data_IF_235030965339
#
_entry.id   IF_235030965339
#
_cell.length_a   1.000
_cell.length_b   1.000
_cell.length_c   1.000
_cell.angle_alpha   90.00
_cell.angle_beta   90.00
_cell.angle_gamma   90.00
#
_symmetry.space_group_name_H-M   'P 1'
#
loop_
_entity.id
_entity.type
_entity.pdbx_description
1 polymer ?
#
# COMPACT_ATOMS: atom_id res chain seq x y z
N UNK A 1 -58.62 -42.94 -38.35
CA UNK A 1 -57.41 -43.46 -37.45
C UNK A 1 -56.25 -42.86 -37.69
N UNK A 2 -56.21 -41.77 -36.51
CA UNK A 2 -54.81 -40.51 -36.36
C UNK A 2 -54.73 -40.95 -34.58
N UNK A 3 -53.64 -41.59 -34.12
CA UNK A 3 -53.09 -41.36 -33.18
C UNK A 3 -51.90 -40.72 -33.00
N UNK A 4 -52.03 -39.50 -32.03
CA UNK A 4 -50.89 -38.14 -32.00
C UNK A 4 -50.23 -38.71 -30.66
N UNK A 5 -48.76 -38.39 -30.86
CA UNK A 5 -48.06 -38.80 -29.47
C UNK A 5 -47.77 -37.17 -28.73
N UNK A 6 -48.44 -37.20 -27.74
CA UNK A 6 -48.15 -36.29 -26.95
C UNK A 6 -46.75 -35.80 -26.04
N UNK A 7 -45.91 -35.07 -25.80
CA UNK A 7 -45.23 -34.93 -25.29
C UNK A 7 -45.57 -35.12 -23.38
N UNK A 8 -44.05 -35.71 -23.08
CA UNK A 8 -43.63 -35.87 -21.71
C UNK A 8 -42.47 -34.97 -20.97
N UNK A 9 -43.47 -33.65 -20.77
CA UNK A 9 -42.60 -32.84 -19.86
C UNK A 9 -41.96 -33.47 -18.99
N UNK A 10 -40.14 -33.67 -18.89
CA UNK A 10 -39.39 -33.77 -17.58
C UNK A 10 -39.19 -32.20 -16.98
N UNK A 11 -40.00 -31.99 -15.75
CA UNK A 11 -39.88 -30.42 -14.74
C UNK A 11 -38.41 -31.12 -14.44
N UNK A 12 -37.58 -30.17 -15.39
CA UNK A 12 -35.95 -30.10 -14.19
C UNK A 12 -36.15 -29.13 -13.80
N UNK A 13 -36.34 -29.30 -12.32
CA UNK A 13 -36.25 -28.40 -10.63
C UNK A 13 -34.81 -27.95 -10.96
N UNK A 14 -35.19 -26.54 -11.52
CA UNK A 14 -33.44 -25.68 -10.61
C UNK A 14 -33.40 -25.77 -9.43
N UNK A 15 -32.10 -26.58 -8.97
CA UNK A 15 -31.86 -26.38 -7.86
C UNK A 15 -30.85 -24.90 -8.08
N UNK A 16 -31.24 -23.82 -6.30
CA UNK A 16 -30.16 -23.28 -6.49
C UNK A 16 -28.84 -23.63 -6.51
N UNK A 17 -28.20 -23.33 -7.77
CA UNK A 17 -26.42 -23.32 -7.91
C UNK A 17 -25.99 -22.67 -7.05
N UNK A 18 -25.77 -22.70 -5.63
CA UNK A 18 -24.86 -22.15 -4.12
C UNK A 18 -23.81 -22.91 -5.43
N UNK A 19 -22.71 -22.31 -5.79
CA UNK A 19 -21.54 -22.36 -6.59
C UNK A 19 -20.74 -21.59 -5.02
N UNK A 20 -20.50 -22.44 -4.59
CA UNK A 20 -19.83 -22.38 -3.20
C UNK A 20 -18.26 -23.18 -3.93
N UNK A 21 -17.49 -22.36 -4.87
CA UNK A 21 -16.47 -22.72 -5.45
C UNK A 21 -15.31 -22.77 -3.97
N UNK A 22 -15.97 -23.68 -3.41
CA UNK A 22 -13.98 -24.13 -2.74
C UNK A 22 -13.24 -24.24 -4.31
N UNK A 23 -12.42 -23.42 -4.59
CA UNK A 23 -11.59 -23.41 -5.23
C UNK A 23 -10.51 -23.99 -4.51
N UNK A 24 -9.53 -25.62 -5.12
CA UNK A 24 -8.27 -26.10 -5.09
C UNK A 24 -6.93 -24.98 -4.87
N UNK A 25 -7.34 -23.55 -4.54
CA UNK A 25 -6.48 -22.91 -4.43
C UNK A 25 -5.60 -22.66 -2.85
N UNK A 26 -6.16 -23.30 -2.20
CA UNK A 26 -5.27 -23.48 -0.73
C UNK A 26 -4.31 -25.25 -0.49
N UNK A 27 -3.36 -25.25 -1.38
CA UNK A 27 -2.32 -26.32 -1.15
C UNK A 27 -1.14 -25.00 -1.60
N UNK A 28 -0.50 -24.51 -0.90
CA UNK A 28 0.46 -23.32 -1.37
C UNK A 28 1.00 -22.27 -0.84
N UNK A 29 0.03 -21.22 -0.35
CA UNK A 29 0.49 -20.05 0.33
C UNK A 29 0.59 -19.56 1.36
N UNK A 30 0.58 -20.56 2.68
CA UNK A 30 0.76 -20.45 3.54
C UNK A 30 1.55 -21.18 4.42
N UNK A 31 2.40 -20.84 4.26
CA UNK A 31 3.99 -21.51 4.65
C UNK A 31 4.99 -21.61 4.08
N UNK A 32 5.23 -20.70 3.58
CA UNK A 32 6.66 -20.20 2.74
C UNK A 32 7.50 -19.21 4.02
N UNK A 33 7.82 -20.35 4.82
CA UNK A 33 9.25 -19.39 5.75
C UNK A 33 10.06 -18.23 5.12
N UNK A 34 10.28 -17.20 5.06
CA UNK A 34 10.78 -16.29 4.77
C UNK A 34 12.62 -17.41 4.86
N UNK A 35 12.87 -17.39 3.58
CA UNK A 35 14.14 -18.07 3.86
C UNK A 35 15.18 -16.59 3.57
N UNK A 36 15.18 -16.75 5.20
CA UNK A 36 16.73 -15.73 5.46
C UNK A 36 17.83 -16.01 4.01
N UNK A 37 17.67 -15.31 3.18
CA UNK A 37 18.88 -14.92 2.12
C UNK A 37 19.98 -14.57 2.76
N UNK A 38 21.01 -15.25 3.48
CA UNK A 38 22.16 -14.56 4.09
C UNK A 38 23.18 -14.41 2.97
N UNK A 39 23.84 -13.65 2.93
CA UNK A 39 24.67 -13.11 1.84
C UNK A 39 25.52 -13.90 1.08
N UNK A 40 25.95 -13.72 0.10
CA UNK A 40 27.03 -14.42 -0.55
C UNK A 40 27.46 -12.63 -1.17
N UNK A 41 28.76 -12.18 -0.47
CA UNK A 41 29.35 -11.19 -1.00
C UNK A 41 30.49 -11.69 -2.25
N UNK A 42 30.28 -11.54 -2.98
CA UNK A 42 31.40 -11.36 -4.47
C UNK A 42 30.13 -11.34 -6.11
N UNK A 43 30.61 -10.90 -7.00
CA UNK A 43 30.21 -10.74 -7.99
C UNK A 43 30.57 -12.27 -8.55
N UNK A 44 29.17 -13.31 -8.56
CA UNK A 44 29.87 -13.97 -9.82
C UNK A 44 30.33 -13.59 -11.07
N UNK A 45 31.15 -14.66 -11.81
CA UNK A 45 31.54 -14.47 -13.02
C UNK A 45 30.71 -15.61 -13.78
N UNK A 46 29.43 -15.53 -13.55
CA UNK A 46 28.48 -15.99 -14.40
C UNK A 46 28.29 -15.62 -15.73
N UNK A 47 28.09 -16.49 -16.96
CA UNK A 47 27.51 -15.55 -17.79
C UNK A 47 25.81 -15.19 -17.68
N UNK A 48 25.67 -14.14 -17.85
CA UNK A 48 24.31 -13.79 -17.86
C UNK A 48 23.59 -13.28 -19.09
N UNK A 49 22.71 -14.59 -19.44
CA UNK A 49 22.20 -14.48 -20.51
C UNK A 49 20.62 -13.40 -20.57
N UNK A 50 20.65 -12.26 -21.35
CA UNK A 50 19.97 -11.67 -21.58
C UNK A 50 18.60 -12.17 -22.01
N UNK A 51 17.36 -11.57 -22.14
CA UNK A 51 16.26 -12.08 -23.25
C UNK A 51 16.36 -10.87 -24.10
N UNK A 52 15.69 -11.40 -25.40
CA UNK A 52 15.29 -10.66 -26.16
C UNK A 52 14.92 -9.40 -26.46
N UNK A 53 13.70 -9.60 -25.77
CA UNK A 53 12.93 -7.95 -24.78
C UNK A 53 13.63 -7.02 -24.33
N UNK A 54 14.88 -7.52 -23.94
CA UNK A 54 15.86 -6.35 -23.31
C UNK A 54 16.76 -5.83 -24.08
N UNK A 55 16.64 -6.01 -25.41
CA UNK A 55 17.28 -5.17 -26.58
C UNK A 55 16.87 -4.13 -27.32
N UNK A 56 15.85 -3.98 -27.52
CA UNK A 56 15.22 -1.96 -27.68
C UNK A 56 15.19 -1.61 -25.95
N UNK A 57 15.11 -1.86 -25.18
CA UNK A 57 14.96 -1.49 -24.10
C UNK A 57 16.57 -1.03 -23.90
N UNK A 58 17.61 -1.44 -24.36
CA UNK A 58 18.63 -1.00 -23.68
C UNK A 58 19.58 -0.20 -24.70
N UNK A 59 18.68 -0.72 -26.36
CA UNK A 59 19.28 0.43 -27.12
C UNK A 59 18.70 1.84 -26.69
N UNK A 60 17.39 1.83 -26.36
CA UNK A 60 16.16 3.34 -25.97
C UNK A 60 16.42 3.77 -24.44
N UNK A 61 17.44 3.03 -23.71
CA UNK A 61 17.37 3.74 -22.52
C UNK A 61 18.84 3.71 -21.81
N UNK A 62 19.64 4.98 -21.74
CA UNK A 62 20.91 4.84 -21.45
C UNK A 62 21.07 4.13 -20.21
N UNK A 63 20.50 5.03 -19.21
CA UNK A 63 20.29 4.62 -17.72
C UNK A 63 20.21 3.33 -17.41
N UNK A 64 19.81 2.21 -18.25
CA UNK A 64 19.37 0.68 -17.92
C UNK A 64 20.47 0.00 -18.71
N UNK A 65 21.20 1.03 -19.31
CA UNK A 65 22.64 0.42 -20.23
C UNK A 65 23.63 0.41 -19.39
N UNK A 66 23.32 1.73 -18.58
CA UNK A 66 24.71 2.04 -18.06
C UNK A 66 24.36 0.89 -16.63
N UNK A 67 23.23 0.63 -15.97
CA UNK A 67 22.86 -0.48 -14.95
C UNK A 67 23.39 -1.73 -15.27
N UNK A 68 22.70 -2.21 -16.37
CA UNK A 68 23.56 -3.58 -17.00
C UNK A 68 24.53 -3.83 -17.20
N UNK A 69 25.79 -2.78 -17.66
CA UNK A 69 26.91 -3.30 -18.14
C UNK A 69 27.62 -2.89 -16.77
N UNK A 70 26.93 -2.56 -15.84
CA UNK A 70 28.28 -2.18 -14.80
C UNK A 70 27.69 -3.63 -13.73
N UNK A 71 26.28 -4.43 -13.65
CA UNK A 71 25.63 -5.80 -13.33
C UNK A 71 26.20 -6.28 -13.61
N UNK A 72 27.03 -7.29 -15.30
CA UNK A 72 26.87 -7.91 -15.66
C UNK A 72 28.42 -7.82 -16.85
N UNK A 73 28.75 -6.77 -17.17
CA UNK A 73 29.82 -6.14 -17.63
C UNK A 73 29.96 -7.37 -19.01
N UNK A 74 31.18 -7.57 -19.65
CA UNK A 74 31.24 -8.15 -20.64
C UNK A 74 31.12 -9.71 -20.93
N UNK A 75 30.45 -9.95 -19.38
CA UNK A 75 29.63 -11.54 -19.45
C UNK A 75 28.19 -11.45 -19.80
N UNK A 76 27.43 -10.13 -20.42
CA UNK A 76 26.25 -10.23 -20.72
C UNK A 76 26.20 -10.73 -22.25
N UNK A 77 25.41 -11.59 -22.39
CA UNK A 77 24.61 -12.22 -23.85
C UNK A 77 23.73 -12.16 -23.98
N UNK A 78 22.94 -12.63 -25.63
CA UNK A 78 21.10 -12.34 -25.36
C UNK A 78 20.86 -13.71 -26.17
N UNK A 79 20.13 -13.92 -25.04
CA UNK A 79 19.73 -15.86 -25.32
C UNK A 79 19.52 -15.60 -27.20
N UNK A 80 20.10 -16.74 -27.90
CA UNK A 80 19.45 -16.78 -29.22
C UNK A 80 17.91 -17.38 -29.18
N UNK A 81 17.88 -16.88 -30.68
CA UNK A 81 16.31 -17.03 -30.85
C UNK A 81 15.63 -18.39 -30.75
N UNK A 82 15.04 -18.52 -30.40
CA UNK A 82 14.62 -20.16 -30.45
C UNK A 82 15.15 -21.05 -29.21
N UNK A 83 16.21 -20.80 -28.50
CA UNK A 83 16.64 -21.13 -27.34
C UNK A 83 15.55 -21.56 -26.42
N UNK A 84 15.81 -22.56 -25.38
CA UNK A 84 15.06 -22.77 -24.12
C UNK A 84 15.71 -22.33 -22.95
N UNK A 85 16.54 -21.71 -23.16
CA UNK A 85 17.81 -21.54 -22.07
C UNK A 85 17.01 -20.40 -20.85
N UNK A 86 16.88 -20.51 -19.81
CA UNK A 86 16.16 -19.20 -18.90
C UNK A 86 17.17 -17.70 -19.38
N UNK A 87 16.63 -16.93 -19.79
CA UNK A 87 17.21 -15.67 -19.76
C UNK A 87 16.78 -14.69 -18.15
N UNK A 88 17.51 -13.75 -18.79
CA UNK A 88 17.33 -12.60 -17.42
C UNK A 88 16.96 -11.44 -18.04
N UNK A 89 15.29 -10.78 -17.85
CA UNK A 89 14.98 -9.46 -18.23
C UNK A 89 15.39 -8.40 -17.26
N UNK A 90 15.69 -7.15 -17.53
CA UNK A 90 15.53 -6.31 -16.76
C UNK A 90 14.30 -5.57 -15.90
N UNK A 91 13.72 -6.14 -15.18
CA UNK A 91 12.17 -5.72 -15.19
C UNK A 91 12.11 -4.22 -14.79
N UNK A 92 13.19 -3.47 -13.59
CA UNK A 92 12.69 -2.00 -12.93
C UNK A 92 14.37 -1.84 -13.05
N UNK A 93 14.59 -0.31 -12.93
CA UNK A 93 15.41 0.59 -12.81
C UNK A 93 14.97 1.55 -11.58
N UNK A 94 14.71 1.63 -10.42
CA UNK A 94 14.48 2.64 -9.80
C UNK A 94 15.70 3.37 -9.13
N UNK A 95 15.45 4.70 -9.18
CA UNK A 95 16.18 5.75 -8.73
C UNK A 95 15.95 6.36 -7.52
N UNK A 96 16.95 6.28 -6.39
CA UNK A 96 16.41 7.18 -5.05
C UNK A 96 17.66 8.38 -4.85
N UNK A 97 17.43 9.00 -3.91
CA UNK A 97 18.90 9.81 -3.32
C UNK A 97 20.17 9.39 -3.49
N UNK A 98 21.10 9.48 -4.43
CA UNK A 98 22.05 8.92 -4.38
C UNK A 98 22.41 7.61 -4.64
N UNK A 99 21.75 6.92 -5.30
CA UNK A 99 21.65 5.56 -5.25
C UNK A 99 20.67 5.29 -6.51
N UNK A 100 20.63 4.04 -6.85
CA UNK A 100 20.04 2.88 -8.16
C UNK A 100 20.04 1.76 -7.65
N UNK A 101 18.75 1.50 -7.62
CA UNK A 101 18.91 0.14 -7.83
C UNK A 101 17.83 -0.94 -8.82
N UNK A 102 18.81 -1.71 -10.05
CA UNK A 102 18.09 -2.76 -10.98
C UNK A 102 17.55 -3.92 -10.29
N UNK A 103 16.52 -4.16 -11.00
CA UNK A 103 15.26 -5.36 -10.21
C UNK A 103 15.56 -6.35 -11.99
N UNK A 104 15.66 -7.17 -11.65
CA UNK A 104 15.94 -8.32 -13.03
C UNK A 104 15.28 -9.31 -12.64
N UNK A 105 14.73 -10.18 -13.49
CA UNK A 105 13.89 -11.13 -13.39
C UNK A 105 14.20 -12.24 -13.76
N UNK A 106 14.36 -13.56 -13.69
CA UNK A 106 14.05 -15.14 -14.32
C UNK A 106 12.51 -15.90 -14.25
N UNK A 107 12.26 -16.38 -15.25
CA UNK A 107 11.03 -17.67 -15.44
C UNK A 107 11.99 -18.53 -14.76
N UNK A 108 10.79 -18.89 -13.86
CA UNK A 108 11.03 -20.16 -13.38
C UNK A 108 11.36 -21.48 -14.11
N UNK A 109 10.46 -21.62 -15.48
CA UNK A 109 10.36 -22.64 -16.38
C UNK A 109 10.01 -21.89 -17.77
N UNK A 110 11.24 -21.87 -18.27
CA UNK A 110 11.31 -21.42 -19.86
C UNK A 110 10.45 -22.79 -20.99
N UNK A 111 9.29 -21.91 -21.10
CA UNK A 111 8.98 -23.39 -22.16
C UNK A 111 7.46 -24.02 -21.84
N UNK A 112 7.40 -24.02 -20.25
CA UNK A 112 6.07 -24.47 -19.73
C UNK A 112 5.58 -23.37 -18.89
N UNK A 113 4.90 -22.47 -19.70
CA UNK A 113 4.39 -21.59 -18.42
C UNK A 113 2.87 -21.46 -18.11
N UNK A 114 2.77 -22.55 -16.91
CA UNK A 114 2.13 -22.56 -16.19
C UNK A 114 1.26 -21.39 -15.99
N UNK A 115 -0.13 -21.45 -15.74
CA UNK A 115 -1.02 -20.33 -15.76
C UNK A 115 -0.28 -19.46 -14.02
N UNK A 116 0.12 -19.99 -13.37
CA UNK A 116 0.57 -19.63 -12.33
C UNK A 116 2.44 -19.41 -11.45
N UNK A 117 2.69 -19.71 -12.63
CA UNK A 117 4.29 -19.41 -12.37
C UNK A 117 4.92 -18.10 -12.88
N UNK A 118 6.02 -17.89 -11.10
CA UNK A 118 6.36 -16.31 -11.11
C UNK A 118 7.48 -16.39 -12.07
N UNK A 119 8.44 -15.24 -11.83
CA UNK A 119 9.48 -15.34 -12.21
C UNK A 119 10.40 -14.74 -10.68
N UNK A 120 11.83 -15.71 -10.81
CA UNK A 120 12.28 -15.27 -9.48
C UNK A 120 13.09 -14.05 -9.98
N UNK A 121 13.64 -13.01 -8.91
CA UNK A 121 13.85 -11.66 -8.72
C UNK A 121 15.19 -11.18 -7.96
N UNK A 122 15.78 -10.66 -8.28
CA UNK A 122 16.88 -10.55 -7.75
C UNK A 122 17.27 -8.69 -8.15
N UNK A 123 17.75 -8.27 -6.78
CA UNK A 123 18.24 -6.74 -7.02
C UNK A 123 19.93 -6.54 -6.78
N UNK A 124 19.99 -5.32 -7.35
CA UNK A 124 21.44 -4.99 -7.98
C UNK A 124 21.50 -3.70 -7.42
N UNK A 125 22.69 -3.34 -6.50
CA UNK A 125 22.43 -1.94 -5.90
C UNK A 125 23.24 -1.10 -6.09
N UNK A 126 23.38 -0.22 -6.80
CA UNK A 126 24.35 0.95 -7.14
C UNK A 126 24.15 1.97 -6.56
N UNK A 127 25.28 2.82 -5.96
CA UNK A 127 25.70 4.08 -5.35
C UNK A 127 26.34 5.13 -6.18
N UNK A 128 25.50 6.06 -6.01
CA UNK A 128 26.63 7.21 -7.01
C UNK A 128 27.54 7.65 -5.98
N UNK A 129 28.61 7.98 -6.69
CA UNK A 129 29.99 8.68 -6.61
C UNK A 129 31.26 9.35 -7.57
N UNK A 130 30.36 10.74 -7.16
CA UNK A 130 30.71 11.95 -7.73
C UNK A 130 29.95 11.41 -9.52
N UNK A 131 30.82 11.98 -10.65
CA UNK A 131 29.72 11.76 -11.90
C UNK A 131 29.76 9.98 -11.97
N UNK A 132 30.10 9.01 -11.12
CA UNK A 132 30.63 7.75 -11.16
C UNK A 132 29.06 6.85 -11.16
N UNK A 133 28.39 5.74 -11.34
CA UNK A 133 27.95 4.49 -10.71
C UNK A 133 28.32 3.41 -10.19
N UNK A 134 28.51 3.25 -9.67
CA UNK A 134 28.90 1.85 -8.89
C UNK A 134 28.43 0.76 -8.41
N UNK A 135 28.28 -0.25 -8.72
CA UNK A 135 27.93 -1.61 -7.96
C UNK A 135 28.54 -1.87 -6.55
N UNK A 136 27.60 -1.81 -5.86
CA UNK A 136 27.79 -2.09 -4.09
C UNK A 136 27.81 -3.53 -3.75
N UNK A 137 26.56 -3.85 -4.05
CA UNK A 137 25.87 -5.36 -3.18
C UNK A 137 25.21 -5.81 -4.46
N UNK A 138 24.66 -7.36 -4.61
CA UNK A 138 23.35 -8.16 -5.08
C UNK A 138 22.56 -8.75 -4.26
N UNK A 139 21.39 -8.57 -4.39
CA UNK A 139 20.81 -10.03 -3.62
C UNK A 139 19.77 -10.74 -4.86
N UNK A 140 20.21 -11.87 -4.70
CA UNK A 140 20.07 -13.02 -5.90
C UNK A 140 18.78 -13.57 -5.30
N UNK A 141 17.70 -13.94 -6.39
CA UNK A 141 16.76 -14.82 -5.85
C UNK A 141 16.04 -14.47 -4.41
N UNK A 142 15.45 -12.90 -4.10
CA UNK A 142 15.21 -12.09 -2.91
C UNK A 142 13.70 -12.73 -2.74
N UNK A 143 12.94 -12.68 -3.93
CA UNK A 143 11.44 -13.04 -4.17
C UNK A 143 11.16 -13.90 -5.12
N UNK A 144 10.08 -13.96 -5.46
CA UNK A 144 9.52 -14.94 -6.65
C UNK A 144 8.19 -14.05 -7.02
N UNK A 145 7.92 -13.42 -8.11
CA UNK A 145 7.25 -12.33 -8.68
C UNK A 145 5.71 -13.18 -8.32
N UNK A 146 4.45 -12.64 -8.15
CA UNK A 146 3.24 -13.07 -7.67
C UNK A 146 2.52 -12.27 -9.14
N UNK A 147 3.20 -12.59 -10.64
CA UNK A 147 2.40 -12.73 -11.47
C UNK A 147 2.52 -13.76 -12.11
N UNK A 148 0.87 -13.99 -13.35
CA UNK A 148 0.96 -15.36 -14.13
C UNK A 148 2.38 -14.89 -15.02
N UNK A 149 2.70 -15.98 -15.61
CA UNK A 149 2.72 -16.71 -17.02
C UNK A 149 4.45 -16.08 -17.08
N UNK A 150 5.27 -16.03 -15.90
CA UNK A 150 6.69 -15.77 -15.63
C UNK A 150 6.16 -13.87 -15.94
N UNK A 151 5.55 -13.47 -15.72
CA UNK A 151 5.47 -12.02 -15.46
C UNK A 151 5.54 -11.79 -14.53
N UNK A 152 6.39 -9.99 -14.24
CA UNK A 152 7.00 -9.65 -12.76
C UNK A 152 5.75 -8.67 -12.82
N UNK A 153 4.87 -8.03 -14.10
CA UNK A 153 4.51 -6.84 -13.22
C UNK A 153 5.33 -5.84 -13.21
N UNK A 154 4.40 -4.45 -12.85
CA UNK A 154 5.17 -3.61 -12.68
C UNK A 154 6.21 -3.27 -11.58
N UNK A 155 6.87 -2.77 -11.58
CA UNK A 155 7.88 -2.38 -10.25
C UNK A 155 7.99 -1.00 -10.18
N UNK A 156 7.78 -0.26 -8.80
CA UNK A 156 7.79 0.86 -8.94
C UNK A 156 8.82 1.30 -7.54
N UNK A 157 9.34 2.38 -7.67
CA UNK A 157 9.88 2.97 -6.20
C UNK A 157 8.92 3.11 -4.97
N UNK A 158 9.35 3.27 -4.08
CA UNK A 158 8.27 3.28 -2.52
C UNK A 158 9.45 4.12 -1.80
N UNK A 159 8.55 4.39 -1.01
CA UNK A 159 9.56 5.29 0.44
C UNK A 159 8.24 4.56 1.52
N UNK A 160 8.88 4.28 3.00
CA UNK A 160 8.62 3.90 3.93
C UNK A 160 9.41 4.29 5.54
N UNK A 161 9.12 5.43 5.43
CA UNK A 161 9.65 6.64 5.89
C UNK A 161 10.95 7.02 5.66
N UNK A 162 11.88 6.45 6.44
CA UNK A 162 13.38 6.95 5.94
C UNK A 162 14.17 5.93 5.26
N UNK A 163 13.08 4.75 5.17
CA UNK A 163 14.13 3.64 4.01
C UNK A 163 13.05 3.69 2.88
N UNK A 164 14.06 3.15 1.65
CA UNK A 164 13.73 3.73 0.31
C UNK A 164 13.51 1.94 0.30
N UNK A 165 12.40 1.68 -0.49
CA UNK A 165 11.91 0.46 -1.12
C UNK A 165 11.17 0.22 -2.32
N UNK A 166 10.35 -1.12 -2.49
CA UNK A 166 9.87 -1.38 -3.89
C UNK A 166 8.80 -1.79 -3.79
N UNK A 167 7.34 -1.72 -4.84
CA UNK A 167 6.25 -1.76 -5.22
C UNK A 167 6.06 -3.08 -5.79
N UNK A 168 5.94 -4.48 -5.85
CA UNK A 168 6.29 -5.17 -6.82
C UNK A 168 4.16 -5.33 -7.10
N UNK A 169 3.58 -5.02 -8.47
CA UNK A 169 2.42 -5.18 -8.81
C UNK A 169 2.27 -6.77 -9.48
N UNK A 170 1.61 -7.81 -8.93
CA UNK A 170 0.76 -8.45 -9.94
C UNK A 170 -0.27 -8.97 -9.73
N UNK A 171 -0.97 -9.93 -10.42
CA UNK A 171 -1.74 -10.42 -10.52
C UNK A 171 -2.08 -11.67 -11.37
N UNK A 172 -3.37 -13.00 -11.36
CA UNK A 172 -3.67 -14.02 -12.42
C UNK A 172 -4.91 -13.78 -12.76
N UNK A 173 -4.76 -14.00 -14.00
CA UNK A 173 -6.57 -13.63 -15.18
C UNK A 173 -6.55 -15.41 -15.16
N UNK A 174 -7.87 -16.10 -14.51
CA UNK A 174 -8.35 -17.38 -15.00
C UNK A 174 -9.58 -17.01 -14.73
N UNK A 175 -10.01 -18.04 -16.13
CA UNK A 175 -11.71 -18.25 -16.68
C UNK A 175 -12.52 -17.26 -16.70
N UNK A 176 -12.22 -15.73 -16.97
CA UNK A 176 -12.70 -14.18 -17.21
C UNK A 176 -12.63 -13.94 -15.62
N UNK A 177 -12.14 -14.22 -14.79
CA UNK A 177 -11.73 -13.57 -13.43
C UNK A 177 -10.25 -12.96 -13.46
N UNK A 178 -9.68 -11.77 -12.33
CA UNK A 178 -8.80 -11.62 -12.49
C UNK A 178 -8.45 -10.76 -11.13
N UNK A 179 -7.54 -11.36 -10.48
CA UNK A 179 -7.16 -10.73 -9.09
C UNK A 179 -5.35 -10.01 -9.04
N UNK A 180 -5.69 -8.73 -8.90
CA UNK A 180 -4.42 -7.98 -8.77
C UNK A 180 -4.13 -7.53 -7.15
N UNK A 181 -2.98 -7.85 -7.16
CA UNK A 181 -2.11 -7.40 -5.63
C UNK A 181 -0.66 -6.69 -5.87
N UNK A 182 -0.26 -6.15 -4.48
CA UNK A 182 1.12 -5.21 -4.34
C UNK A 182 1.83 -6.23 -3.66
N UNK A 183 2.61 -6.04 -3.66
CA UNK A 183 3.83 -7.01 -2.64
C UNK A 183 4.85 -5.35 -2.12
N UNK A 184 4.77 -5.35 -1.19
CA UNK A 184 5.86 -4.30 -0.62
C UNK A 184 6.84 -4.92 -0.06
N UNK A 185 8.92 -3.83 -0.49
CA UNK A 185 9.39 -4.13 0.10
C UNK A 185 10.14 -3.50 1.01
N UNK A 186 11.14 -3.49 1.61
CA UNK A 186 11.67 -2.22 2.38
C UNK A 186 13.72 -2.74 1.92
N UNK A 187 14.42 -1.37 1.58
CA UNK A 187 15.74 -2.10 1.73
C UNK A 187 16.34 -1.53 3.24
N UNK A 188 16.43 -2.57 3.87
CA UNK A 188 17.05 -2.55 5.55
C UNK A 188 18.16 -3.27 6.07
N UNK A 189 19.03 -2.33 6.51
CA UNK A 189 20.41 -3.14 6.92
C UNK A 189 21.31 -3.95 6.21
N UNK A 190 20.87 -3.04 4.53
CA UNK A 190 21.81 -4.05 3.57
C UNK A 190 21.07 -5.68 3.21
N UNK A 191 19.41 -5.31 3.36
CA UNK A 191 18.92 -6.79 3.28
C UNK A 191 17.70 -6.19 2.51
N UNK A 192 17.12 -7.15 1.40
CA UNK A 192 15.49 -6.92 1.45
C UNK A 192 14.54 -7.30 1.92
N UNK A 193 13.81 -6.35 2.34
CA UNK A 193 12.76 -7.19 3.40
C UNK A 193 11.07 -7.11 3.20
N UNK A 194 10.64 -8.35 3.21
CA UNK A 194 9.25 -8.03 2.53
C UNK A 194 8.37 -7.45 4.10
N UNK A 195 7.31 -6.63 3.91
CA UNK A 195 6.22 -5.98 4.32
C UNK A 195 4.98 -6.46 4.36
N UNK A 196 5.11 -7.64 3.61
CA UNK A 196 3.60 -8.55 3.31
C UNK A 196 2.72 -7.66 1.93
N UNK A 197 2.26 -8.68 1.21
CA UNK A 197 1.35 -7.35 0.14
C UNK A 197 -0.26 -7.67 0.54
N UNK A 198 -0.80 -6.62 -0.47
CA UNK A 198 -1.99 -6.13 -0.15
C UNK A 198 -3.30 -6.33 -1.75
N UNK A 199 -4.30 -6.67 -1.57
CA UNK A 199 -4.66 -6.94 -2.76
C UNK A 199 -5.48 -5.80 -3.32
N UNK A 200 -5.47 -5.30 -4.28
CA UNK A 200 -5.27 -4.35 -4.79
C UNK A 200 -6.20 -4.21 -6.32
N UNK A 201 -6.79 -5.47 -7.10
CA UNK A 201 -7.97 -5.22 -8.11
C UNK A 201 -8.71 -6.81 -7.59
N UNK A 202 -9.85 -6.75 -8.33
CA UNK A 202 -10.11 -8.28 -8.94
C UNK A 202 -11.56 -7.44 -9.84
N UNK A 203 -12.04 -8.80 -11.07
CA UNK A 203 -12.70 -8.56 -11.65
C UNK A 203 -13.32 -9.84 -12.37
N UNK A 204 -14.53 -9.51 -12.54
CA UNK A 204 -15.11 -11.11 -13.10
C UNK A 204 -16.06 -10.37 -14.69
N UNK A 205 -14.97 -9.47 -15.24
CA UNK A 205 -15.84 -9.37 -16.02
C UNK A 205 -15.74 -9.66 -17.33
N UNK A 206 -14.86 -11.05 -17.61
CA UNK A 206 -14.38 -11.73 -18.55
C UNK A 206 -15.49 -13.22 -18.18
N UNK A 207 -15.68 -13.51 -17.50
CA UNK A 207 -16.59 -14.40 -16.89
C UNK A 207 -18.30 -14.28 -16.88
N UNK A 208 -18.41 -12.85 -16.51
CA UNK A 208 -20.07 -12.67 -16.57
C UNK A 208 -19.97 -12.21 -17.71
N UNK A 209 -21.63 -13.15 -18.55
CA UNK A 209 -22.08 -12.75 -20.11
C UNK A 209 -23.23 -11.64 -20.21
N UNK A 210 -23.46 -11.38 -19.12
CA UNK A 210 -24.20 -9.29 -18.81
C UNK A 210 -23.12 -8.78 -18.20
N UNK A 211 -23.29 -7.63 -19.12
CA UNK A 211 -22.61 -6.88 -18.76
C UNK A 211 -22.90 -5.80 -17.43
N UNK A 212 -24.14 -5.77 -17.01
CA UNK A 212 -25.03 -5.04 -16.38
C UNK A 212 -24.21 -5.54 -14.59
N UNK A 213 -24.10 -7.01 -15.17
CA UNK A 213 -23.52 -7.81 -13.66
C UNK A 213 -22.10 -7.81 -13.25
N UNK A 214 -20.96 -7.80 -14.47
CA UNK A 214 -19.68 -7.24 -14.31
C UNK A 214 -19.42 -6.34 -13.43
N UNK A 215 -18.50 -6.65 -12.67
CA UNK A 215 -17.84 -5.88 -11.57
C UNK A 215 -16.55 -5.56 -11.48
N UNK A 216 -15.89 -4.92 -11.69
CA UNK A 216 -14.44 -4.58 -11.59
C UNK A 216 -14.07 -3.34 -10.27
N UNK A 217 -13.19 -3.94 -9.62
CA UNK A 217 -12.13 -3.13 -8.62
C UNK A 217 -11.03 -3.26 -9.51
N UNK A 218 -10.37 -1.81 -8.96
CA UNK A 218 -9.01 -1.22 -8.87
C UNK A 218 -8.57 -0.62 -8.15
N UNK A 219 -7.89 -0.62 -7.43
CA UNK A 219 -6.60 0.69 -6.85
C UNK A 219 -5.60 1.39 -7.27
N UNK A 220 -5.57 2.77 -6.31
CA UNK A 220 -4.50 3.22 -6.16
C UNK A 220 -3.64 3.14 -4.93
N UNK A 221 -2.67 2.44 -5.10
CA UNK A 221 -1.32 2.62 -3.55
C UNK A 221 -0.96 3.50 -3.32
N UNK A 222 -1.02 4.37 -2.18
CA UNK A 222 -0.12 4.98 -2.01
C UNK A 222 1.13 4.85 -0.57
N UNK A 223 2.47 5.18 -1.05
CA UNK A 223 3.43 4.98 -0.16
C UNK A 223 3.67 6.37 0.77
N UNK A 224 4.91 6.18 1.13
CA UNK A 224 5.61 7.39 1.70
C UNK A 224 4.94 8.56 2.39
N UNK A 225 4.01 7.99 3.59
CA UNK A 225 2.96 8.28 4.44
C UNK A 225 4.49 8.80 5.97
N UNK A 226 3.28 9.59 6.84
CA UNK A 226 4.33 9.75 7.93
C UNK A 226 4.69 8.72 8.86
N UNK A 227 3.61 7.42 8.24
CA UNK A 227 3.85 6.18 9.20
C UNK A 227 4.49 5.26 8.23
N UNK A 228 5.64 5.10 8.50
CA UNK A 228 6.34 4.43 7.52
C UNK A 228 5.90 2.84 7.07
N UNK A 229 5.14 1.79 8.91
CA UNK A 229 4.89 1.15 8.34
C UNK A 229 3.21 0.65 7.50
N UNK A 230 2.98 1.49 7.02
CA UNK A 230 1.22 1.97 6.67
C UNK A 230 1.80 2.26 5.32
N UNK A 231 0.33 1.68 4.51
CA UNK A 231 0.15 2.24 2.61
C UNK A 231 -0.79 2.78 2.98
N UNK A 232 -1.76 3.26 2.08
CA UNK A 232 -3.47 3.65 1.95
C UNK A 232 -3.38 3.01 0.85
N UNK A 233 -5.06 2.55 0.95
CA UNK A 233 -5.23 1.98 -0.97
C UNK A 233 -6.69 2.64 -0.95
N UNK A 234 -6.72 3.00 -2.32
CA UNK A 234 -8.16 4.05 -2.48
C UNK A 234 -8.45 2.94 -4.06
N UNK A 235 -9.53 2.22 -3.30
CA UNK A 235 -10.02 1.11 -3.96
C UNK A 235 -11.46 1.69 -5.18
N UNK A 236 -11.61 1.68 -6.53
CA UNK A 236 -12.58 2.29 -7.37
C UNK A 236 -13.75 0.51 -7.56
N UNK A 237 -14.33 0.66 -7.28
CA UNK A 237 -15.52 -0.43 -7.73
C UNK A 237 -16.05 -0.02 -8.72
N UNK A 238 -16.48 -0.30 -9.39
CA UNK A 238 -17.02 0.13 -10.76
C UNK A 238 -18.14 -1.37 -11.38
N UNK A 239 -19.50 -1.12 -11.60
CA UNK A 239 -20.58 -2.24 -11.44
C UNK A 239 -21.03 -1.57 -12.98
N UNK A 240 -21.30 -2.81 -13.73
CA UNK A 240 -22.32 -2.60 -15.06
C UNK A 240 -23.90 -2.10 -14.64
N UNK A 241 -23.74 -0.85 -15.53
CA UNK A 241 -24.91 0.10 -15.23
C UNK A 241 -25.01 0.89 -13.86
N UNK A 242 -23.93 0.88 -12.78
CA UNK A 242 -24.35 1.64 -11.33
C UNK A 242 -23.30 2.86 -11.52
N UNK A 243 -23.13 3.73 -10.87
CA UNK A 243 -22.37 4.71 -10.52
C UNK A 243 -20.79 4.29 -9.62
N UNK A 244 -19.54 4.35 -9.93
CA UNK A 244 -18.46 3.87 -9.30
C UNK A 244 -18.41 4.37 -7.77
N UNK A 245 -17.97 3.34 -7.12
CA UNK A 245 -18.04 3.69 -5.86
C UNK A 245 -16.49 3.35 -5.16
N UNK A 246 -15.89 4.43 -4.40
CA UNK A 246 -14.57 4.90 -4.05
C UNK A 246 -15.14 4.39 -2.37
N UNK A 247 -13.66 3.74 -2.34
CA UNK A 247 -13.62 3.31 -0.65
C UNK A 247 -11.86 3.46 -0.18
N UNK A 248 -11.50 3.53 0.50
CA UNK A 248 -10.25 4.05 1.49
C UNK A 248 -9.63 2.81 2.76
N UNK A 249 -8.56 2.24 2.27
CA UNK A 249 -8.42 1.34 3.53
C UNK A 249 -6.53 1.65 4.03
N UNK A 250 -6.49 1.91 5.13
CA UNK A 250 -5.37 1.91 5.65
C UNK A 250 -4.54 0.14 6.24
N UNK A 251 -3.53 -0.23 5.36
CA UNK A 251 -3.14 -1.36 5.65
C UNK A 251 -1.64 -0.95 6.19
N UNK A 252 -1.84 -1.66 7.51
CA UNK A 252 -0.29 -1.54 8.19
C UNK A 252 0.21 -3.06 8.25
N UNK A 253 1.81 -2.64 8.04
CA UNK A 253 2.63 -4.19 7.96
C UNK A 253 2.90 -4.41 9.57
N UNK A 254 2.71 -5.45 9.28
CA UNK A 254 2.96 -6.01 11.05
C UNK A 254 3.29 -7.57 10.58
N UNK A 255 4.64 -8.24 11.10
CA UNK A 255 5.66 -9.29 11.25
C UNK A 255 5.41 -9.79 9.84
N UNK A 256 5.80 -8.82 8.83
CA UNK A 256 5.83 -9.76 7.41
C UNK A 256 4.13 -9.59 6.74
N UNK A 257 3.41 -9.35 7.08
CA UNK A 257 1.78 -9.19 6.27
C UNK A 257 1.50 -8.14 6.93
N UNK A 258 0.31 -7.68 5.76
CA UNK A 258 -0.26 -6.22 6.01
C UNK A 258 -1.71 -7.00 6.84
N UNK A 259 -2.11 -5.45 7.63
CA UNK A 259 -3.55 -5.96 8.16
C UNK A 259 -4.19 -4.83 8.30
N UNK A 260 -5.68 -4.73 7.87
CA UNK A 260 -6.58 -3.65 7.74
C UNK A 260 -6.44 -2.99 9.01
N UNK A 261 -6.25 -1.38 8.99
CA UNK A 261 -5.93 -1.09 10.29
C UNK A 261 -7.37 -0.04 10.56
N UNK A 262 -7.56 0.44 9.29
CA UNK A 262 -8.73 1.70 9.22
C UNK A 262 -9.27 1.70 7.88
N UNK A 263 -10.81 2.16 7.39
CA UNK A 263 -11.39 2.27 6.34
C UNK A 263 -12.07 1.20 6.28
N UNK A 264 -12.25 0.72 4.64
CA UNK A 264 -13.32 -0.19 3.87
C UNK A 264 -12.74 -1.28 3.14
N UNK A 265 -12.94 -2.05 2.85
CA UNK A 265 -12.25 -2.81 1.92
C UNK A 265 -13.47 -3.38 1.09
N UNK A 266 -13.58 -3.51 -0.59
CA UNK A 266 -14.72 -3.94 -1.14
C UNK A 266 -15.19 -5.63 -1.18
N UNK A 267 -15.87 -5.75 -0.78
CA UNK A 267 -16.85 -7.29 -0.81
C UNK A 267 -16.05 -7.89 -1.81
N UNK A 268 -16.44 -7.40 -3.17
CA UNK A 268 -15.01 -8.66 -3.95
C UNK A 268 -13.75 -8.65 -3.82
N UNK A 269 -12.83 -7.41 -3.04
CA UNK A 269 -11.75 -8.10 -2.96
C UNK A 269 -11.89 -9.11 -1.26
N UNK A 270 -12.34 -9.40 -0.98
CA UNK A 270 -12.93 -9.62 0.51
C UNK A 270 -12.56 -11.11 -0.01
N UNK A 271 -13.83 -11.38 -0.38
CA UNK A 271 -14.76 -12.34 -1.30
C UNK A 271 -13.70 -13.49 -2.43
N UNK A 272 -12.99 -12.75 -3.44
CA UNK A 272 -11.96 -13.22 -3.93
C UNK A 272 -11.13 -13.99 -3.69
N UNK A 273 -10.20 -13.39 -2.44
CA UNK A 273 -9.01 -13.38 -1.57
C UNK A 273 -9.42 -14.42 -0.39
N UNK A 274 -10.14 -14.61 -0.28
CA UNK A 274 -10.74 -15.25 0.97
C UNK A 274 -10.19 -14.76 2.19
N UNK A 275 -9.48 -13.35 2.26
CA UNK A 275 -9.59 -12.69 3.54
C UNK A 275 -9.63 -13.14 4.91
N UNK A 276 -8.89 -13.63 5.67
CA UNK A 276 -8.84 -14.36 6.72
C UNK A 276 -8.98 -13.51 7.61
N UNK A 277 -9.74 -14.16 9.19
CA UNK A 277 -10.08 -13.23 10.07
C UNK A 277 -9.19 -12.54 10.99
N UNK A 278 -8.33 -13.00 10.51
CA UNK A 278 -6.93 -12.54 11.00
C UNK A 278 -5.84 -11.28 10.38
N UNK A 279 -6.58 -11.28 9.31
CA UNK A 279 -6.00 -10.06 8.44
C UNK A 279 -7.15 -8.88 8.48
N UNK A 280 -8.37 -8.80 8.33
CA UNK A 280 -9.45 -8.04 8.54
C UNK A 280 -10.74 -8.80 9.43
N UNK A 281 -11.92 -8.39 9.97
CA UNK A 281 -12.49 -8.95 10.83
C UNK A 281 -13.70 -9.14 9.47
N UNK A 282 -14.71 -10.18 10.49
CA UNK A 282 -15.97 -10.25 9.29
C UNK A 282 -16.87 -8.96 8.86
N UNK A 283 -16.82 -8.54 7.47
CA UNK A 283 -17.78 -7.33 7.35
C UNK A 283 -16.64 -6.43 6.73
N UNK A 284 -15.24 -6.88 6.69
CA UNK A 284 -14.33 -5.47 6.30
C UNK A 284 -13.92 -4.52 7.37
N UNK A 285 -14.03 -4.62 8.78
CA UNK A 285 -14.28 -3.61 9.68
C UNK A 285 -12.52 -3.92 10.17
N UNK A 286 -11.70 -3.18 10.83
CA UNK A 286 -10.40 -3.15 11.05
C UNK A 286 -9.84 -3.98 12.27
N UNK A 287 -9.09 -4.57 11.78
CA UNK A 287 -8.14 -5.38 13.37
C UNK A 287 -8.10 -4.69 14.06
N UNK A 288 -8.30 -4.95 15.86
CA UNK A 288 -7.61 -3.94 16.78
C UNK A 288 -6.28 -4.37 16.77
N UNK A 289 -5.59 -3.35 16.97
CA UNK A 289 -4.23 -3.64 16.55
C UNK A 289 -3.34 -4.52 17.37
N UNK A 290 -3.50 -5.98 17.60
CA UNK A 290 -2.58 -6.82 17.98
C UNK A 290 -1.25 -6.12 18.72
N UNK A 291 -0.84 -6.71 20.06
CA UNK A 291 0.44 -6.36 20.70
C UNK A 291 1.81 -6.68 20.48
N UNK A 292 1.83 -7.27 19.30
CA UNK A 292 2.91 -7.07 19.00
C UNK A 292 3.72 -5.96 18.08
N UNK A 293 4.90 -6.27 19.85
CA UNK A 293 5.74 -5.44 19.63
C UNK A 293 5.65 -4.49 18.27
N UNK A 294 5.19 -3.28 18.10
CA UNK A 294 6.07 -2.27 16.66
C UNK A 294 7.99 -2.68 17.00
N UNK A 295 8.61 -2.48 15.51
CA UNK A 295 9.82 -2.33 15.59
C UNK A 295 10.46 -1.27 16.37
N UNK A 296 11.43 -1.64 17.80
CA UNK A 296 11.65 -0.31 18.48
C UNK A 296 11.90 0.98 18.03
N UNK A 297 11.02 1.75 18.47
CA UNK A 297 11.18 3.51 17.90
C UNK A 297 12.17 3.65 18.18
N UNK A 298 12.87 4.69 17.17
CA UNK A 298 13.65 5.18 17.25
C UNK A 298 13.69 6.55 18.64
N UNK A 299 14.32 6.41 19.75
CA UNK A 299 14.55 6.90 21.05
C UNK A 299 13.68 8.48 20.90
N UNK A 300 12.14 8.17 21.26
CA UNK A 300 11.66 9.80 21.17
C UNK A 300 10.20 9.82 20.49
N UNK A 301 9.53 8.36 19.94
CA UNK A 301 8.55 8.79 19.81
C UNK A 301 7.26 8.34 20.56
N UNK A 302 6.23 9.24 20.98
CA UNK A 302 5.15 8.96 21.64
C UNK A 302 4.89 7.83 21.11
N UNK A 303 3.42 7.27 21.30
CA UNK A 303 2.92 5.87 21.55
C UNK A 303 2.36 6.23 19.88
N UNK A 304 1.55 5.48 19.04
CA UNK A 304 1.14 6.01 17.98
C UNK A 304 -0.14 6.09 18.07
N UNK A 305 -1.21 7.04 17.44
CA UNK A 305 -1.89 7.59 17.78
C UNK A 305 -2.41 8.63 19.36
N UNK A 306 -1.51 9.63 19.60
CA UNK A 306 -1.71 10.10 20.68
C UNK A 306 -1.46 11.60 19.93
N UNK A 307 -1.74 12.79 19.27
CA UNK A 307 -1.29 14.08 19.34
C UNK A 307 -1.19 14.62 19.87
N UNK A 308 0.08 15.34 20.78
CA UNK A 308 0.20 16.31 21.39
C UNK A 308 0.96 16.67 20.75
N UNK A 309 1.53 18.30 21.62
CA UNK A 309 2.25 19.59 21.13
C UNK A 309 3.68 18.88 21.37
N UNK A 310 4.01 17.77 22.42
CA UNK A 310 5.31 16.94 22.43
C UNK A 310 5.96 15.77 21.05
N UNK A 311 4.92 15.60 20.51
CA UNK A 311 5.35 14.80 19.36
C UNK A 311 6.39 15.14 18.29
N UNK A 312 7.08 14.35 17.82
CA UNK A 312 8.21 14.55 17.16
C UNK A 312 7.75 14.35 15.93
N UNK A 313 8.79 15.25 14.75
CA UNK A 313 8.58 15.20 13.19
C UNK A 313 7.46 16.40 12.77
N UNK A 314 7.06 17.39 13.90
CA UNK A 314 6.25 18.72 13.01
C UNK A 314 7.04 19.37 12.41
N UNK A 315 6.26 20.16 11.11
CA UNK A 315 6.76 20.67 10.04
C UNK A 315 6.07 21.86 9.76
N UNK A 316 6.70 23.47 9.29
CA UNK A 316 5.54 24.06 9.28
C UNK A 316 4.61 23.74 8.35
N UNK A 317 3.44 24.42 8.51
CA UNK A 317 2.09 23.52 7.54
C UNK A 317 2.36 24.26 6.25
N UNK A 318 1.75 24.03 5.33
CA UNK A 318 1.12 24.16 3.87
C UNK A 318 0.76 25.61 3.93
N UNK A 319 1.17 26.87 2.87
CA UNK A 319 0.14 28.23 3.34
C UNK A 319 -1.66 28.16 3.33
N UNK A 320 -1.87 27.10 2.60
CA UNK A 320 -3.09 27.27 2.50
C UNK A 320 -3.72 26.65 4.34
N UNK A 321 -3.56 25.61 4.47
CA UNK A 321 -3.47 25.39 6.34
C UNK A 321 -3.20 26.20 7.00
N UNK A 322 -1.96 27.34 7.05
CA UNK A 322 -1.61 28.56 7.84
C UNK A 322 -2.86 29.41 7.46
N UNK A 323 -3.36 29.75 6.48
CA UNK A 323 -4.21 30.60 6.36
C UNK A 323 -5.68 30.38 6.58
N UNK A 324 -6.24 29.38 6.56
CA UNK A 324 -7.05 28.40 7.35
C UNK A 324 -7.39 28.73 8.63
N UNK A 325 -6.01 28.81 9.29
CA UNK A 325 -6.10 28.90 10.92
C UNK A 325 -5.80 30.22 10.96
N UNK A 326 -5.21 31.06 10.36
CA UNK A 326 -4.96 32.82 10.88
C UNK A 326 -6.66 33.51 11.23
N UNK A 327 -7.62 32.71 10.20
CA UNK A 327 -9.06 33.53 10.66
C UNK A 327 -9.71 32.86 11.62
N UNK A 328 -9.17 31.61 12.12
CA UNK A 328 -9.68 31.35 13.58
C UNK A 328 -9.65 31.93 14.74
N UNK A 329 -10.81 31.68 15.71
CA UNK A 329 -10.85 32.60 16.76
C UNK A 329 -9.58 32.99 17.76
N UNK A 330 -9.42 31.10 18.24
CA UNK A 330 -8.40 30.93 18.64
C UNK A 330 -6.83 30.84 18.64
N UNK A 331 -6.54 31.70 17.30
CA UNK A 331 -5.27 31.56 16.80
C UNK A 331 -5.09 33.30 17.37
N UNK A 332 -3.71 33.12 17.81
CA UNK A 332 -2.98 34.10 18.34
C UNK A 332 -2.05 34.55 17.73
N UNK A 333 -2.11 35.63 17.62
CA UNK A 333 -1.18 36.01 16.24
C UNK A 333 -0.10 36.11 16.73
N UNK A 334 0.92 35.86 17.26
CA UNK A 334 2.46 35.91 17.90
C UNK A 334 2.83 34.14 17.92
N UNK A 335 1.79 33.26 17.35
CA UNK A 335 2.53 32.08 17.34
C UNK A 335 2.90 31.36 15.75
N UNK A 336 3.89 30.79 16.28
CA UNK A 336 4.49 30.09 14.76
C UNK A 336 4.09 28.82 14.84
N UNK A 337 2.85 28.38 13.77
CA UNK A 337 2.40 27.07 13.53
C UNK A 337 3.74 25.90 13.16
N UNK A 338 3.16 24.73 13.65
CA UNK A 338 3.36 23.43 13.62
C UNK A 338 2.99 22.41 13.42
N UNK A 339 2.96 21.57 12.22
CA UNK A 339 1.64 20.73 11.85
C UNK A 339 2.30 19.22 11.26
N UNK A 340 1.85 18.11 11.03
CA UNK A 340 1.76 16.85 10.80
C UNK A 340 0.62 16.84 9.92
N UNK A 341 0.20 16.09 8.91
CA UNK A 341 -0.42 15.21 8.41
C UNK A 341 -0.90 14.30 9.40
N UNK A 342 -2.55 14.37 9.48
CA UNK A 342 -2.84 13.18 10.64
C UNK A 342 -2.57 11.71 9.95
N UNK A 343 -2.92 10.83 10.43
CA UNK A 343 -3.15 9.26 10.12
C UNK A 343 -4.01 9.54 8.17
N UNK A 344 -3.29 8.53 7.69
CA UNK A 344 -3.69 9.01 6.24
C UNK A 344 -5.51 8.57 6.27
N UNK A 345 -5.98 10.04 5.80
CA UNK A 345 -7.25 10.41 5.58
C UNK A 345 -8.07 9.19 5.02
N UNK A 346 -9.01 8.56 5.38
CA UNK A 346 -9.51 7.74 4.77
C UNK A 346 -10.69 8.68 3.60
N UNK A 347 -10.52 9.73 3.39
CA UNK A 347 -10.84 10.73 2.37
C UNK A 347 -9.68 10.34 1.16
N UNK A 348 -10.22 9.59 -0.12
CA UNK A 348 -9.84 9.49 -1.21
C UNK A 348 -9.52 10.71 -1.83
N UNK A 349 -9.62 12.07 -1.25
CA UNK A 349 -9.69 13.49 -2.21
C UNK A 349 -8.83 14.20 -0.96
N UNK A 350 -9.40 14.27 0.76
CA UNK A 350 -8.89 14.95 1.36
C UNK A 350 -7.71 14.88 2.10
N UNK A 351 -7.04 15.85 2.78
CA UNK A 351 -5.81 15.45 3.27
C UNK A 351 -6.06 16.13 4.71
N UNK A 352 -6.23 15.21 5.53
CA UNK A 352 -6.58 16.08 7.21
C UNK A 352 -4.48 16.24 7.77
N UNK A 353 -5.01 17.41 8.78
CA UNK A 353 -3.58 17.81 9.21
C UNK A 353 -4.01 18.02 10.85
N UNK A 354 -3.13 18.01 11.69
CA UNK A 354 -3.06 18.55 13.18
C UNK A 354 -2.12 19.27 12.96
N UNK A 355 -2.55 20.55 13.73
CA UNK A 355 -1.39 21.33 14.09
C UNK A 355 -1.88 22.26 15.14
N UNK A 356 -0.30 22.98 15.37
CA UNK A 356 -0.02 23.36 16.72
C UNK A 356 1.08 24.65 16.81
N UNK A 357 1.13 24.89 17.95
CA UNK A 357 2.41 25.63 18.22
C UNK A 357 4.04 25.54 18.70
N UNK A 358 4.95 25.85 17.79
CA UNK A 358 5.97 25.43 18.30
C UNK A 358 6.99 26.11 19.73
N UNK A 359 6.21 26.90 20.50
CA UNK A 359 6.46 27.75 21.23
C UNK A 359 5.14 27.39 22.62
N UNK A 360 3.74 26.75 22.11
CA UNK A 360 2.59 26.77 22.99
C UNK A 360 2.43 28.20 23.37
N UNK A 361 2.57 29.23 22.46
CA UNK A 361 2.54 30.40 22.77
C UNK A 361 2.48 31.22 24.10
N UNK A 362 3.33 31.05 24.67
CA UNK A 362 3.59 31.40 26.20
C UNK A 362 2.81 31.35 26.70
N UNK A 363 1.05 30.66 26.36
CA UNK A 363 0.15 29.94 27.27
C UNK A 363 -0.01 29.19 28.49
N UNK A 364 1.09 29.96 29.47
CA UNK A 364 0.94 28.87 30.52
C UNK A 364 0.68 27.88 31.10
N UNK A 365 0.86 26.90 31.30
CA UNK A 365 -0.17 25.29 31.66
C UNK A 365 0.50 24.13 30.78
N UNK A 366 1.39 24.30 30.10
CA UNK A 366 2.00 22.94 29.16
C UNK A 366 1.50 22.43 27.83
N UNK A 367 -0.31 23.37 27.77
CA UNK A 367 -0.42 22.57 26.28
C UNK A 367 -0.87 24.24 25.75
N UNK A 368 -0.81 24.39 24.82
CA UNK A 368 -1.17 25.15 23.47
C UNK A 368 -2.57 25.14 22.60
N UNK A 369 -2.69 25.59 21.94
CA UNK A 369 -3.75 25.78 20.50
C UNK A 369 -3.11 24.10 19.86
N UNK A 370 -4.57 23.94 19.52
CA UNK A 370 -5.06 22.68 18.40
C UNK A 370 -5.63 22.95 17.74
N UNK A 371 -5.79 22.48 16.46
CA UNK A 371 -6.48 22.56 14.96
C UNK A 371 -6.38 21.22 14.27
N UNK A 372 -7.72 20.89 13.49
CA UNK A 372 -7.67 20.05 12.99
C UNK A 372 -8.02 20.88 11.39
N UNK A 373 -7.37 20.76 9.87
CA UNK A 373 -7.64 20.95 8.78
C UNK A 373 -7.59 20.28 8.15
N UNK A 374 -8.21 19.75 7.44
CA UNK A 374 -8.96 19.22 6.03
C UNK A 374 -8.44 19.96 4.79
N UNK A 375 -8.18 19.17 4.40
CA UNK A 375 -7.46 20.09 2.85
C UNK A 375 -8.09 19.59 1.53
N UNK A 376 -8.91 19.92 0.56
CA UNK A 376 -9.21 19.05 -0.37
C UNK A 376 -8.25 19.22 -1.57
N UNK A 377 -8.89 18.17 -2.66
CA UNK A 377 -7.93 18.27 -3.92
C UNK A 377 -7.25 19.45 -4.46
N UNK A 378 -8.52 20.51 -4.57
CA UNK A 378 -8.05 22.01 -4.89
C UNK A 378 -7.56 23.12 -3.84
N UNK A 379 -7.23 22.58 -3.06
CA UNK A 379 -6.00 23.27 -2.27
C UNK A 379 -6.64 23.94 -1.06
N UNK A 380 -7.96 23.75 -0.99
CA UNK A 380 -8.88 24.51 0.35
C UNK A 380 -8.96 23.99 1.22
N UNK A 381 -8.40 24.84 1.97
CA UNK A 381 -8.41 23.99 3.69
C UNK A 381 -9.47 24.76 4.19
N UNK A 382 -9.82 23.96 5.10
CA UNK A 382 -11.09 24.37 6.00
C UNK A 382 -10.88 23.24 7.53
N UNK A 383 -10.84 24.24 8.28
CA UNK A 383 -10.97 24.03 9.71
C UNK A 383 -11.80 23.00 10.27
N UNK A 384 -11.88 21.96 10.55
CA UNK A 384 -12.82 20.68 11.19
C UNK A 384 -12.71 20.75 12.10
N UNK A 385 -11.73 21.45 12.91
CA UNK A 385 -11.79 20.92 14.66
C UNK A 385 -10.78 22.59 15.05
N UNK A 386 -11.08 23.27 16.43
CA UNK A 386 -10.22 24.31 16.93
C UNK A 386 -10.24 23.79 18.90
N UNK A 387 -9.62 23.98 18.99
CA UNK A 387 -9.56 24.13 20.64
C UNK A 387 -8.24 24.58 21.63
N UNK A 388 -8.27 25.34 22.22
CA UNK A 388 -7.69 26.05 23.35
C UNK A 388 -6.98 25.12 24.51
N UNK A 389 -5.38 25.10 24.49
CA UNK A 389 -5.18 24.29 26.00
C UNK A 389 -5.68 22.46 25.93
N UNK A 390 -5.69 21.81 24.87
CA UNK A 390 -6.18 21.18 25.14
C UNK A 390 -5.26 20.01 24.26
N UNK A 391 -4.66 18.46 24.88
CA UNK A 391 -4.13 17.15 24.35
C UNK A 391 -5.29 16.68 23.10
N UNK A 392 -4.56 16.04 22.10
CA UNK A 392 -5.63 15.39 20.93
C UNK A 392 -4.97 13.93 21.56
N UNK A 393 -6.19 12.71 21.06
CA UNK A 393 -5.80 11.51 20.69
C UNK A 393 -6.84 10.75 19.54
N UNK A 394 -6.56 10.32 18.70
CA UNK A 394 -7.54 9.70 17.86
C UNK A 394 -7.93 7.91 18.78
N UNK A 395 -9.15 7.84 18.81
CA UNK A 395 -9.93 7.06 19.33
C UNK A 395 -10.05 5.85 17.98
N UNK A 396 -9.97 4.59 18.34
CA UNK A 396 -10.27 4.02 16.95
C UNK A 396 -12.01 3.73 16.83
N UNK A 397 -13.07 5.09 17.28
CA UNK A 397 -13.83 5.04 16.30
C UNK A 397 -13.78 5.61 15.31
N UNK A 398 -14.99 5.54 14.31
CA UNK A 398 -14.55 5.86 13.15
C UNK A 398 -15.95 6.50 12.45
N UNK A 399 -16.27 7.63 12.20
CA UNK A 399 -17.32 8.38 11.50
C UNK A 399 -17.21 9.18 10.24
N UNK A 400 -17.53 8.39 9.50
CA UNK A 400 -17.46 9.06 7.56
C UNK A 400 -16.02 8.76 7.46
N UNK A 401 -15.36 9.43 7.45
CA UNK A 401 -13.70 9.08 6.63
C UNK A 401 -12.70 9.71 7.72
N UNK A 402 -13.36 9.90 9.01
CA UNK A 402 -12.41 10.99 10.07
C UNK A 402 -12.47 9.55 11.10
N UNK A 403 -11.34 9.77 12.33
CA UNK A 403 -11.39 8.65 13.36
C UNK A 403 -11.96 9.99 14.41
N UNK A 404 -12.57 9.21 15.48
CA UNK A 404 -13.55 9.88 16.94
C UNK A 404 -11.97 10.58 17.72
N UNK A 405 -12.33 11.51 18.53
CA UNK A 405 -10.91 12.30 18.90
C UNK A 405 -11.14 12.13 20.07
N UNK A 406 -10.17 12.29 20.95
CA UNK A 406 -10.36 12.03 22.58
C UNK A 406 -9.52 13.16 22.78
N UNK A 407 -10.36 14.33 23.40
CA UNK A 407 -9.95 16.11 23.55
C UNK A 407 -9.98 16.31 24.97
N UNK A 408 -8.76 16.16 25.48
CA UNK A 408 -8.21 16.60 26.97
C UNK A 408 -7.76 18.09 27.50
N UNK A 409 -8.68 18.67 28.41
CA UNK A 409 -8.46 20.34 28.64
C UNK A 409 -7.20 19.62 29.87
N UNK A 410 -7.58 18.84 30.22
CA UNK A 410 -6.50 18.56 31.81
C UNK A 410 -5.42 17.76 31.47
N UNK A 411 -4.32 18.52 31.15
CA UNK A 411 -2.89 17.77 30.99
C UNK A 411 -2.39 16.68 32.67
N UNK A 412 -3.19 17.30 33.84
CA UNK A 412 -2.61 16.19 34.83
C UNK A 412 -3.41 15.50 35.33
N UNK A 413 -5.07 15.22 34.24
CA UNK A 413 -6.13 14.27 34.42
C UNK A 413 -6.42 13.36 33.18
N UNK A 414 -5.23 12.59 32.65
CA UNK A 414 -5.68 11.77 31.66
C UNK A 414 -6.92 11.29 30.75
N UNK A 415 -7.73 11.30 32.05
CA UNK A 415 -9.28 10.60 31.95
C UNK A 415 -10.81 11.22 32.03
N UNK A 416 -10.26 12.77 32.16
CA UNK A 416 -10.88 13.86 32.25
C UNK A 416 -11.62 14.24 30.57
N UNK A 417 -11.51 13.89 29.61
CA UNK A 417 -11.37 14.23 28.54
C UNK A 417 -12.51 13.87 27.74
N UNK A 418 -12.93 14.49 26.55
CA UNK A 418 -14.23 14.58 25.96
C UNK A 418 -14.13 13.83 24.89
N UNK A 419 -15.37 13.02 23.94
CA UNK A 419 -14.89 12.65 22.72
C UNK A 419 -15.82 13.62 21.76
N UNK A 420 -14.72 13.65 20.63
CA UNK A 420 -15.06 14.29 19.23
C UNK A 420 -15.63 13.20 18.61
N UNK A 421 -16.79 13.40 17.89
CA UNK A 421 -17.36 12.71 16.54
C UNK A 421 -17.10 13.36 15.10
N UNK A 422 -16.71 13.40 13.76
CA UNK A 422 -17.26 13.95 12.62
C UNK A 422 -18.51 13.76 12.28
N UNK A 423 -19.10 14.85 11.72
CA UNK A 423 -20.56 14.69 11.57
C UNK A 423 -20.86 14.88 10.11
N UNK A 424 -19.03 14.91 9.33
CA UNK A 424 -19.65 14.91 8.00
C UNK A 424 -19.46 16.58 7.43
N UNK A 425 -18.97 17.54 8.75
CA UNK A 425 -18.53 18.66 8.09
C UNK A 425 -17.27 19.06 9.18
N UNK A 426 -17.59 19.04 10.74
CA UNK A 426 -16.64 19.52 11.60
C UNK A 426 -16.51 18.17 12.81
N UNK A 427 -15.83 18.00 13.98
CA UNK A 427 -15.92 17.30 14.80
C UNK A 427 -17.12 18.63 15.84
N UNK A 428 -18.31 17.29 16.26
CA UNK A 428 -18.96 17.47 17.61
C UNK A 428 -18.64 17.19 18.75
N UNK A 429 -19.10 17.47 19.78
CA UNK A 429 -18.82 16.40 21.20
C UNK A 429 -19.99 15.51 21.15
N UNK A 430 -19.73 14.29 21.04
CA UNK A 430 -20.13 12.95 21.09
C UNK A 430 -21.45 13.14 22.09
N UNK A 431 -22.15 13.15 21.59
CA UNK A 431 -23.54 13.21 22.76
C UNK A 431 -24.21 14.33 23.24
N UNK A 432 -23.85 15.46 22.25
CA UNK A 432 -24.47 16.90 22.25
C UNK A 432 -25.44 17.29 21.37
#
# INVERSE_FOLDING_TARGET
MTETNCGKYRLIALLPITAGMALSAMIGLWGVAARGASGDDHPSKAPALLCEDVRDMLANNTDMRMAETLAFGENAHFRAEGSSEKCISLAALMTFTGSRVLITAIATEPGESGLDQGSSLSAYFFRESGSALRLVTVKRDFAESNGALGNVGDINAAHFGADDGMMVNGGISQQGYSNDLTDFYVFRNGSVVSLGMVPTGWSNSGAEEDDSKAVTVTSRVETGLPQPDRVRVTYTRSAGGGDEQTSVAIWRSQAGKFVLEAGSVPEEIITGFELAGNVIAKNGTPLPATDAAPPPPAAGTGSPGVWSIDDIGMVPPSPDVTEAIKHDSNYPPICKLIGREMLPSLSATSKTWFVTTSNRCDAGGGTGPVWIVSVAPTGKAHMVFSAFRHAVKAESGLHGEFHDMFVNGDARNPKSGEIYTFDGLAYRKSGS
#
